data_IF_068586530776
#
_entry.id   IF_068586530776
#
_cell.length_a   1.000
_cell.length_b   1.000
_cell.length_c   1.000
_cell.angle_alpha   90.00
_cell.angle_beta   90.00
_cell.angle_gamma   90.00
#
_symmetry.space_group_name_H-M   'P 1'
#
loop_
_entity.id
_entity.type
_entity.pdbx_description
1 polymer ?
#
# COMPACT_ATOMS: atom_id res chain seq x y z
N UNK A 1 -8.30 -12.07 -6.52
CA UNK A 1 -7.75 -11.34 -5.75
C UNK A 1 -6.57 -10.56 -6.72
N UNK A 2 -6.90 -9.31 -6.38
CA UNK A 2 -5.61 -8.09 -7.03
C UNK A 2 -4.59 -7.90 -5.83
N UNK A 3 -3.16 -7.90 -6.60
CA UNK A 3 -2.45 -7.56 -5.65
C UNK A 3 -1.71 -5.99 -6.57
N UNK A 4 -1.82 -5.09 -5.40
CA UNK A 4 -1.21 -3.52 -5.71
C UNK A 4 -0.11 -3.51 -5.43
N UNK A 5 1.56 -3.46 -6.35
CA UNK A 5 2.42 -2.72 -6.22
C UNK A 5 2.66 -1.30 -5.68
N UNK A 6 2.96 -1.03 -4.37
CA UNK A 6 3.05 0.19 -4.25
C UNK A 6 4.38 0.91 -4.11
N UNK A 7 5.15 2.37 -3.95
CA UNK A 7 6.63 2.22 -3.76
C UNK A 7 6.50 2.00 -2.51
N UNK A 8 7.79 1.18 -1.44
CA UNK A 8 8.18 0.91 -0.47
C UNK A 8 8.87 2.36 0.34
N UNK A 9 9.44 3.08 -0.68
CA UNK A 9 10.44 4.56 -0.06
C UNK A 9 10.27 5.31 -1.13
N UNK A 10 10.77 6.45 -0.53
CA UNK A 10 11.52 7.65 -1.55
C UNK A 10 9.91 8.88 -1.28
N UNK A 11 10.13 9.95 -2.59
CA UNK A 11 9.10 10.81 -2.37
C UNK A 11 7.39 10.32 -2.82
N UNK A 12 7.34 9.38 -3.55
CA UNK A 12 6.05 8.88 -4.19
C UNK A 12 5.33 7.97 -2.75
N UNK A 13 6.35 7.64 -1.90
CA UNK A 13 5.36 6.21 -0.59
C UNK A 13 4.82 7.10 -0.05
N UNK A 14 4.61 8.47 0.85
CA UNK A 14 3.15 9.03 1.50
C UNK A 14 2.23 9.60 0.51
N UNK A 15 2.88 9.80 -0.14
CA UNK A 15 1.38 10.29 -1.69
C UNK A 15 0.86 9.50 -2.18
N UNK A 16 1.17 8.36 -2.25
CA UNK A 16 0.44 6.84 -2.66
C UNK A 16 -0.57 6.43 -1.66
N UNK A 17 0.19 6.34 -0.78
CA UNK A 17 -0.56 5.95 0.67
C UNK A 17 -1.86 7.16 0.98
N UNK A 18 -1.46 8.12 1.11
CA UNK A 18 -2.63 8.84 1.15
C UNK A 18 -3.51 8.94 -0.15
N UNK A 19 -3.23 8.71 -1.13
CA UNK A 19 -4.42 8.55 -2.71
C UNK A 19 -5.23 7.20 -2.11
N UNK A 20 -4.68 6.08 -2.06
CA UNK A 20 -5.17 4.79 -1.67
C UNK A 20 -6.21 5.03 -0.38
N UNK A 21 -6.02 5.91 0.88
CA UNK A 21 -6.84 6.24 2.02
C UNK A 21 -7.86 6.93 1.42
N UNK A 22 -7.18 8.54 0.69
CA UNK A 22 -8.54 9.01 0.30
C UNK A 22 -9.80 8.06 -0.62
N UNK A 23 -8.80 7.17 -1.54
CA UNK A 23 -9.71 6.10 -2.45
C UNK A 23 -10.79 5.20 -1.49
N UNK A 24 -11.18 5.29 -0.50
CA UNK A 24 -10.94 4.13 0.33
C UNK A 24 -10.82 3.12 0.43
N UNK A 25 -9.69 2.57 0.38
CA UNK A 25 -8.37 1.49 0.48
C UNK A 25 -7.04 1.76 1.69
N UNK A 26 -7.51 2.16 3.09
CA UNK A 26 -6.55 2.41 3.43
C UNK A 26 -5.31 1.23 3.65
N UNK A 27 -4.64 1.24 3.88
CA UNK A 27 -3.45 0.35 4.62
C UNK A 27 -3.88 0.04 5.72
N UNK A 28 -3.89 -1.50 6.12
CA UNK A 28 -4.23 -1.75 7.25
C UNK A 28 -3.01 -2.67 8.15
N UNK A 29 -2.73 -2.04 9.25
CA UNK A 29 -1.58 -2.97 10.09
C UNK A 29 -0.43 -2.06 10.13
N UNK A 30 -0.42 -1.37 9.78
CA UNK A 30 0.54 0.11 10.63
C UNK A 30 2.29 -0.09 10.40
N UNK A 31 3.15 0.86 10.17
CA UNK A 31 4.73 0.61 9.48
C UNK A 31 5.39 -0.29 10.73
N UNK A 32 5.62 -1.08 10.44
CA UNK A 32 7.18 -1.33 10.37
C UNK A 32 7.96 -2.98 9.64
N UNK A 33 8.25 -2.82 8.45
CA UNK A 33 8.82 -3.78 7.92
C UNK A 33 8.49 -5.12 7.20
N UNK A 34 6.80 -4.74 6.71
CA UNK A 34 5.95 -5.59 5.91
C UNK A 34 6.29 -5.99 4.42
N UNK A 35 6.33 -6.91 3.60
CA UNK A 35 6.26 -6.07 2.24
C UNK A 35 4.89 -6.76 1.67
N UNK A 36 4.18 -7.25 2.58
CA UNK A 36 2.71 -6.80 1.94
C UNK A 36 1.57 -6.44 3.17
N UNK A 37 0.38 -5.68 2.87
CA UNK A 37 -0.32 -5.24 3.90
C UNK A 37 -1.71 -5.77 3.37
N UNK A 38 -2.56 -5.47 3.87
CA UNK A 38 -4.33 -5.67 3.81
C UNK A 38 -4.68 -4.21 3.39
N UNK A 39 -5.57 -4.46 3.26
CA UNK A 39 -6.98 -3.37 2.78
C UNK A 39 -8.19 -3.65 3.83
N UNK A 40 -9.21 -2.63 3.76
CA UNK A 40 -10.63 -3.01 4.09
C UNK A 40 -11.40 -4.36 2.94
N UNK A 41 -10.63 -4.25 1.67
CA UNK A 41 -11.30 -5.22 1.01
C UNK A 41 -10.31 -6.43 1.17
N UNK A 42 -11.23 -7.42 1.51
CA UNK A 42 -10.16 -8.70 1.31
C UNK A 42 -9.83 -9.44 -0.28
N UNK A 43 -10.22 -8.97 -1.46
CA UNK A 43 -9.68 -9.12 -2.80
C UNK A 43 -8.46 -8.32 -2.51
N UNK A 44 -8.25 -7.06 -2.33
CA UNK A 44 -7.38 -6.50 -2.34
C UNK A 44 -5.90 -6.58 -1.10
N UNK A 45 -4.42 -6.52 -2.16
CA UNK A 45 -3.62 -6.72 -0.92
C UNK A 45 -2.55 -5.62 -1.97
N UNK A 46 -2.05 -4.85 -0.83
CA UNK A 46 -0.80 -3.68 -1.11
C UNK A 46 0.66 -4.64 -1.34
N UNK A 47 1.35 -4.82 -2.05
CA UNK A 47 2.97 -5.44 -2.23
C UNK A 47 3.35 -3.98 -2.29
N UNK A 48 4.52 -3.89 -1.42
CA UNK A 48 5.59 -2.82 -1.46
C UNK A 48 7.25 -3.26 -2.12
N UNK A 49 7.30 -2.25 -2.85
CA UNK A 49 8.42 -2.81 -4.31
C UNK A 49 8.90 -1.08 -3.93
N UNK A 50 10.53 -1.54 -4.79
CA UNK A 50 11.28 -0.08 -4.94
C UNK A 50 10.37 0.27 -6.40
N UNK A 51 10.53 1.61 -6.50
CA UNK A 51 10.34 2.49 -7.48
C UNK A 51 11.70 2.60 -8.31
N UNK A 52 11.35 2.15 -9.52
CA UNK A 52 12.56 1.92 -10.48
C UNK A 52 13.47 3.56 -11.07
#
# INVERSE_FOLDING_TARGET
MIRIAIPNKGRLHEPTIQMFKEAGLPVLGGSNRKLFAKTNDPEITFLFARAA
#
